data_IF_830596374867
#
_entry.id   IF_830596374867
#
_cell.length_a   1.000
_cell.length_b   1.000
_cell.length_c   1.000
_cell.angle_alpha   90.00
_cell.angle_beta   90.00
_cell.angle_gamma   90.00
#
_symmetry.space_group_name_H-M   'P 1'
#
loop_
_entity.id
_entity.type
_entity.pdbx_description
1 polymer ?
#
# COMPACT_ATOMS: atom_id res chain seq x y z
N UNK A 1 15.19 3.67 -25.08
CA UNK A 1 15.98 4.14 -24.54
C UNK A 1 15.51 4.32 -23.13
N UNK A 2 16.16 3.21 -22.64
CA UNK A 2 15.79 2.45 -20.79
C UNK A 2 15.97 3.79 -19.74
N UNK A 3 15.86 4.81 -20.23
CA UNK A 3 16.60 5.45 -18.95
C UNK A 3 15.10 6.14 -17.83
N UNK A 4 13.77 6.42 -18.52
CA UNK A 4 12.94 6.20 -17.65
C UNK A 4 12.94 5.19 -16.61
N UNK A 5 12.94 3.92 -17.32
CA UNK A 5 12.42 2.82 -16.36
C UNK A 5 13.62 2.38 -14.97
N UNK A 6 14.90 3.10 -15.20
CA UNK A 6 15.82 3.36 -14.37
C UNK A 6 15.61 4.48 -13.59
N UNK A 7 15.24 5.85 -13.76
CA UNK A 7 14.40 6.48 -13.26
C UNK A 7 13.62 5.94 -11.77
N UNK A 8 12.88 5.21 -12.83
CA UNK A 8 11.36 4.71 -12.24
C UNK A 8 11.73 4.34 -10.85
N UNK A 9 12.82 2.95 -11.25
CA UNK A 9 12.94 2.16 -9.80
C UNK A 9 13.50 2.61 -9.12
N UNK A 10 14.87 3.13 -9.52
CA UNK A 10 15.78 4.25 -8.29
C UNK A 10 14.73 5.01 -7.30
N UNK A 11 13.51 5.93 -8.22
CA UNK A 11 12.50 6.36 -7.16
C UNK A 11 12.13 5.64 -6.48
N UNK A 12 11.09 4.88 -6.65
CA UNK A 12 10.47 4.12 -6.12
C UNK A 12 10.86 3.37 -5.09
N UNK A 13 12.52 3.01 -4.72
CA UNK A 13 13.11 1.92 -4.18
C UNK A 13 14.02 3.33 -3.26
N UNK A 14 14.56 4.27 -3.74
CA UNK A 14 14.92 5.37 -2.87
C UNK A 14 14.27 6.32 -1.88
N UNK A 15 13.34 6.86 -2.51
CA UNK A 15 11.75 7.59 -1.93
C UNK A 15 11.97 6.70 -0.48
N UNK A 16 10.78 5.69 -0.27
CA UNK A 16 10.78 5.28 1.07
C UNK A 16 12.37 5.10 2.22
N UNK A 17 13.36 4.36 1.51
CA UNK A 17 14.32 4.23 2.40
C UNK A 17 14.63 5.72 2.71
N UNK A 18 14.99 7.21 2.01
CA UNK A 18 15.42 7.96 2.45
C UNK A 18 14.61 8.73 3.18
N UNK A 19 13.12 8.88 3.08
CA UNK A 19 12.37 9.41 4.17
C UNK A 19 12.50 8.10 5.48
N UNK A 20 12.82 7.40 5.39
CA UNK A 20 12.51 6.19 6.52
C UNK A 20 14.10 6.24 7.66
N UNK A 21 15.23 6.68 6.75
CA UNK A 21 16.08 6.97 7.40
C UNK A 21 16.31 9.03 7.89
N UNK A 22 15.38 9.25 7.20
CA UNK A 22 15.64 11.17 7.98
C UNK A 22 14.50 11.06 8.95
N UNK A 23 13.41 10.30 9.21
CA UNK A 23 12.85 10.24 10.49
C UNK A 23 13.33 9.18 11.82
N UNK A 24 13.92 8.14 11.15
CA UNK A 24 15.05 7.52 12.28
C UNK A 24 16.19 8.54 12.76
N UNK A 25 16.61 9.21 12.18
CA UNK A 25 17.84 10.29 12.52
C UNK A 25 16.75 11.33 13.37
N UNK A 26 15.63 11.74 13.32
CA UNK A 26 15.08 12.96 13.84
C UNK A 26 14.47 12.70 15.09
N UNK A 27 13.20 11.55 14.97
CA UNK A 27 12.58 10.85 15.98
C UNK A 27 12.62 9.75 16.39
N UNK A 28 13.86 8.96 16.00
CA UNK A 28 14.05 7.77 17.02
C UNK A 28 13.05 6.84 16.45
N UNK A 29 12.24 6.52 15.77
CA UNK A 29 10.85 5.30 16.18
C UNK A 29 11.39 3.98 16.31
N UNK A 30 12.44 3.84 15.25
CA UNK A 30 12.95 2.50 14.85
C UNK A 30 12.55 1.42 13.74
N UNK A 31 13.29 1.28 13.58
CA UNK A 31 12.96 0.45 12.06
C UNK A 31 12.28 -0.60 11.92
N UNK A 32 11.91 -1.41 12.86
CA UNK A 32 10.65 -2.20 13.12
C UNK A 32 9.34 -2.12 12.74
N UNK A 33 9.34 -0.80 13.26
CA UNK A 33 8.11 0.29 12.51
C UNK A 33 7.91 -0.38 11.09
N UNK A 34 8.96 0.31 10.24
CA UNK A 34 9.25 0.75 8.99
C UNK A 34 8.93 -1.35 8.52
N UNK A 35 9.30 -2.12 9.04
CA UNK A 35 9.34 -3.55 8.34
C UNK A 35 7.71 -4.14 8.82
N UNK A 36 7.19 -3.60 9.78
CA UNK A 36 5.83 -3.95 10.56
C UNK A 36 4.86 -3.35 9.20
N UNK A 37 5.12 -1.98 8.41
CA UNK A 37 4.22 -1.30 7.50
C UNK A 37 3.95 -2.40 6.49
N UNK A 38 5.66 -2.29 5.88
CA UNK A 38 5.87 -3.32 4.52
C UNK A 38 5.33 -4.59 5.29
N UNK A 39 5.55 -5.14 6.37
CA UNK A 39 4.61 -6.61 6.31
C UNK A 39 3.18 -6.49 6.39
N UNK A 40 2.47 -5.45 6.44
CA UNK A 40 1.19 -5.03 6.80
C UNK A 40 0.23 -4.58 5.21
N UNK A 41 1.42 -4.20 4.46
CA UNK A 41 1.20 -4.46 2.99
C UNK A 41 1.05 -5.69 2.28
N UNK A 42 2.02 -6.56 2.48
CA UNK A 42 2.31 -7.60 1.91
C UNK A 42 0.75 -8.52 2.84
N UNK A 43 0.54 -8.39 3.61
CA UNK A 43 -0.50 -8.89 4.24
C UNK A 43 -2.12 -8.67 3.39
N UNK A 44 -2.17 -7.40 3.37
CA UNK A 44 -3.67 -6.82 2.98
C UNK A 44 -3.52 -7.17 1.61
N UNK A 45 -2.52 -7.16 0.87
CA UNK A 45 -2.55 -7.74 -0.88
C UNK A 45 -3.03 -9.98 -0.48
N UNK A 46 -3.12 -10.77 0.51
CA UNK A 46 -3.27 -11.87 0.39
C UNK A 46 -4.80 -11.93 0.21
N UNK A 47 -5.52 -11.00 0.72
CA UNK A 47 -6.78 -11.18 0.62
C UNK A 47 -6.92 -10.13 -0.36
N UNK A 48 -6.50 -9.07 -0.87
CA UNK A 48 -7.17 -8.39 -1.75
C UNK A 48 -7.02 -8.63 -3.35
N UNK A 49 -5.91 -9.52 -3.68
CA UNK A 49 -5.92 -10.11 -5.01
C UNK A 49 -6.91 -11.29 -4.90
N UNK A 50 -7.04 -12.03 -4.12
CA UNK A 50 -8.40 -13.52 -4.39
C UNK A 50 -9.63 -12.59 -4.34
N UNK A 51 -9.86 -11.42 -3.45
CA UNK A 51 -11.10 -10.28 -3.83
C UNK A 51 -11.07 -10.13 -5.52
N UNK A 52 -10.33 -9.45 -5.68
CA UNK A 52 -10.84 -8.74 -7.44
C UNK A 52 -10.62 -9.94 -7.89
N UNK A 53 -10.12 -10.97 -8.08
CA UNK A 53 -10.11 -12.04 -8.53
C UNK A 53 -11.69 -12.59 -8.58
N UNK A 54 -12.00 -12.97 -7.72
CA UNK A 54 -13.40 -13.75 -7.94
C UNK A 54 -14.57 -12.44 -8.15
N UNK A 55 -14.59 -11.22 -7.78
CA UNK A 55 -14.85 -10.48 -8.47
C UNK A 55 -15.15 -10.26 -10.03
N UNK A 56 -13.53 -9.97 -10.92
CA UNK A 56 -13.23 -10.21 -12.08
C UNK A 56 -13.75 -11.12 -13.07
N UNK A 57 -13.26 -12.63 -12.57
CA UNK A 57 -13.11 -13.80 -13.07
C UNK A 57 -14.04 -14.71 -12.68
N UNK A 58 -14.21 -15.02 -10.86
CA UNK A 58 -15.17 -15.93 -10.76
C UNK A 58 -16.44 -15.43 -11.17
N UNK A 59 -17.08 -14.28 -11.03
CA UNK A 59 -18.79 -13.35 -10.80
C UNK A 59 -19.24 -12.29 -11.40
N UNK A 60 -18.16 -12.37 -12.59
CA UNK A 60 -18.26 -11.06 -13.65
C UNK A 60 -18.88 -9.83 -13.22
N UNK A 61 -18.71 -9.30 -12.35
CA UNK A 61 -19.22 -8.42 -11.96
C UNK A 61 -19.00 -6.76 -12.02
N UNK A 62 -17.75 -6.66 -13.10
CA UNK A 62 -17.35 -5.50 -13.63
C UNK A 62 -17.43 -5.68 -15.38
N UNK A 63 -17.51 -4.93 -16.11
CA UNK A 63 -17.34 -4.75 -16.95
C UNK A 63 -16.09 -5.36 -18.15
N UNK A 64 -15.94 -6.25 -18.87
CA UNK A 64 -14.69 -6.39 -19.27
C UNK A 64 -13.93 -5.32 -20.46
N UNK A 65 -14.99 -4.94 -21.12
CA UNK A 65 -14.89 -3.86 -22.32
C UNK A 65 -14.41 -2.59 -22.05
N UNK A 66 -12.58 -2.05 -22.19
CA UNK A 66 -11.84 -1.36 -21.07
C UNK A 66 -12.14 -0.25 -22.35
N UNK A 67 -12.31 -0.20 -23.62
CA UNK A 67 -12.45 0.73 -24.99
C UNK A 67 -13.24 1.52 -24.16
N UNK A 68 -14.24 1.32 -24.19
CA UNK A 68 -16.03 2.18 -23.40
C UNK A 68 -15.16 2.84 -21.85
N UNK A 69 -14.74 4.15 -21.93
CA UNK A 69 -14.53 5.10 -20.77
C UNK A 69 -15.72 4.85 -19.36
N UNK A 70 -16.31 4.68 -19.89
CA UNK A 70 -17.10 4.61 -18.53
C UNK A 70 -16.81 3.45 -17.81
N UNK A 71 -16.85 2.03 -18.49
CA UNK A 71 -16.35 1.13 -18.48
C UNK A 71 -14.86 1.40 -17.31
N UNK A 72 -13.98 1.81 -18.18
CA UNK A 72 -12.84 1.99 -17.99
C UNK A 72 -12.35 2.71 -16.67
N UNK A 73 -13.75 3.89 -16.46
CA UNK A 73 -13.32 4.27 -14.76
C UNK A 73 -14.02 3.82 -13.84
N UNK A 74 -14.76 3.51 -14.70
CA UNK A 74 -15.94 2.03 -12.99
C UNK A 74 -15.26 1.37 -12.65
N UNK A 75 -14.53 0.18 -13.51
CA UNK A 75 -13.37 -0.67 -13.18
C UNK A 75 -12.38 -0.32 -12.46
N UNK A 76 -11.59 0.82 -12.77
CA UNK A 76 -10.47 1.81 -12.39
C UNK A 76 -10.78 2.27 -10.81
N UNK A 77 -11.84 2.74 -10.64
CA UNK A 77 -12.52 3.23 -9.43
C UNK A 77 -12.65 2.02 -8.29
N UNK A 78 -13.16 1.18 -8.89
CA UNK A 78 -13.54 -0.30 -7.94
C UNK A 78 -12.14 -0.76 -7.56
N UNK A 79 -11.27 -1.00 -8.24
CA UNK A 79 -9.90 -1.54 -7.92
C UNK A 79 -8.70 -0.69 -7.33
N UNK A 80 -8.90 0.26 -7.50
CA UNK A 80 -8.15 1.59 -6.95
C UNK A 80 -8.87 1.87 -5.07
N UNK A 81 -10.49 1.54 -5.14
CA UNK A 81 -11.15 1.37 -4.23
C UNK A 81 -11.22 0.26 -3.16
N UNK A 82 -10.71 -0.58 -3.65
CA UNK A 82 -10.98 -1.80 -3.47
C UNK A 82 -9.58 -2.19 -2.55
N UNK A 83 -8.15 -1.66 -3.09
CA UNK A 83 -6.85 -1.35 -2.72
C UNK A 83 -6.43 -0.45 -1.47
N UNK A 84 -7.36 0.63 -1.47
CA UNK A 84 -7.19 1.16 -0.43
C UNK A 84 -8.66 0.71 1.06
N UNK A 85 -9.37 -0.08 0.99
CA UNK A 85 -10.00 -0.59 1.89
C UNK A 85 -9.56 -1.84 2.12
N UNK A 86 -8.63 -2.78 1.53
CA UNK A 86 -7.73 -3.41 1.90
C UNK A 86 -6.56 -2.91 3.48
N UNK A 87 -6.03 -2.19 2.44
CA UNK A 87 -4.33 -1.67 3.07
C UNK A 87 -5.38 -0.79 3.99
N UNK A 88 -5.86 0.11 4.45
CA UNK A 88 -6.57 1.15 5.59
C UNK A 88 -6.93 -0.11 6.32
N UNK A 89 -7.66 -1.36 6.38
CA UNK A 89 -8.71 -2.20 7.24
C UNK A 89 -6.77 -3.06 7.43
N UNK A 90 -5.74 -2.86 6.87
CA UNK A 90 -4.85 -3.67 7.31
C UNK A 90 -4.14 -3.09 7.95
N UNK A 91 -4.23 -1.72 7.84
CA UNK A 91 -3.29 -0.50 8.69
C UNK A 91 -4.26 -0.64 9.91
N UNK A 92 -4.89 -0.19 10.01
CA UNK A 92 -6.24 -0.01 11.22
C UNK A 92 -5.76 -1.34 12.42
N UNK A 93 -5.89 -2.70 11.44
CA UNK A 93 -5.84 -3.64 12.41
C UNK A 93 -4.39 -3.56 13.10
N UNK A 94 -3.26 -3.05 12.24
CA UNK A 94 -1.84 -2.91 12.93
C UNK A 94 -1.69 -2.21 13.82
N UNK A 95 -2.18 -1.30 13.80
CA UNK A 95 -2.67 -0.16 15.33
C UNK A 95 -2.87 -0.76 16.13
N UNK A 96 -4.40 -1.23 16.24
CA UNK A 96 -5.03 -1.67 16.62
C UNK A 96 -4.47 -2.93 17.70
N UNK A 97 -3.99 -3.64 17.14
CA UNK A 97 -3.34 -4.87 17.61
C UNK A 97 -1.79 -5.92 17.37
N UNK A 98 -1.34 -4.86 16.93
CA UNK A 98 -0.04 -4.94 17.04
C UNK A 98 1.12 -3.93 17.29
N UNK A 99 1.17 -3.04 16.47
CA UNK A 99 1.51 -1.53 16.93
C UNK A 99 0.71 -0.85 17.73
N UNK A 100 0.85 -1.26 19.14
CA UNK A 100 -0.25 -0.56 19.73
C UNK A 100 0.03 0.86 20.74
N UNK A 101 2.05 0.70 20.38
CA UNK A 101 2.31 1.92 21.01
C UNK A 101 2.70 2.98 20.22
N UNK A 102 2.40 2.64 18.67
CA UNK A 102 2.40 3.77 17.94
C UNK A 102 1.71 4.97 17.60
N UNK A 103 1.82 5.73 19.43
CA UNK A 103 0.51 6.96 19.03
C UNK A 103 1.43 8.08 19.24
N UNK A 104 2.52 8.32 18.61
CA UNK A 104 3.29 9.41 18.14
C UNK A 104 3.29 9.80 16.65
N UNK A 105 3.79 11.04 16.28
CA UNK A 105 4.04 11.32 14.66
C UNK A 105 4.91 10.37 14.21
N UNK A 106 6.00 10.31 15.00
CA UNK A 106 7.59 10.08 14.73
C UNK A 106 6.93 7.80 14.60
N UNK A 107 6.35 7.67 15.09
CA UNK A 107 6.04 5.75 15.10
C UNK A 107 5.20 5.84 14.09
N UNK A 108 4.05 6.81 14.08
CA UNK A 108 3.27 6.83 12.77
C UNK A 108 3.07 6.90 11.63
N UNK A 109 4.19 7.86 11.35
CA UNK A 109 4.82 8.22 9.58
C UNK A 109 6.11 6.94 9.85
N UNK A 110 6.52 6.22 10.79
CA UNK A 110 7.59 5.38 10.12
C UNK A 110 6.96 3.97 9.65
N UNK A 111 5.65 3.77 10.73
CA UNK A 111 5.05 2.74 9.75
C UNK A 111 3.96 2.89 8.38
N UNK A 112 3.80 3.91 8.26
CA UNK A 112 3.08 4.75 7.05
C UNK A 112 3.89 4.88 5.49
N UNK A 113 5.87 5.03 6.08
CA UNK A 113 6.70 5.07 4.98
C UNK A 113 6.79 3.54 4.64
N UNK A 114 6.78 2.43 5.61
CA UNK A 114 7.19 1.43 5.64
C UNK A 114 6.06 0.68 4.45
N UNK A 115 4.73 1.07 4.72
CA UNK A 115 3.76 0.74 4.05
C UNK A 115 3.54 0.85 2.61
N UNK A 116 3.57 2.37 2.27
CA UNK A 116 3.63 2.71 1.41
C UNK A 116 5.25 2.80 0.21
#
# INVERSE_FOLDING_TARGET
MYWPFVVNVCLMLSMPLVLAVWLERRRQPGWGLFGAGALTFILSQVLHIPFNWLVQQRFQLLPTDLQVTGNLLLVSLFLGLSAGLFEEIGRYLTYRYWMTDARTWGKGLMLGVGHG
#
